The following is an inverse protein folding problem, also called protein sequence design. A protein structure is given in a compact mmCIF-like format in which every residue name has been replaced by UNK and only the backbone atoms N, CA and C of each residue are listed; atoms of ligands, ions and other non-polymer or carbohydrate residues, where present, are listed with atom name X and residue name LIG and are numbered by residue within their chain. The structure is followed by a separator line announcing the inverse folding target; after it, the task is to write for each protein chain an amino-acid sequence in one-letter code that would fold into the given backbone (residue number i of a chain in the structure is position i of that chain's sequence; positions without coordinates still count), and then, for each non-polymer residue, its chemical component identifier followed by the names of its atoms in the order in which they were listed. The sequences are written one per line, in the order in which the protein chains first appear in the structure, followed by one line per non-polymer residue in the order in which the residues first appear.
data_IF_406958900773
#
_entry.id   IF_406958900773
#
_cell.length_a   1.000
_cell.length_b   1.000
_cell.length_c   1.000
_cell.angle_alpha   90.00
_cell.angle_beta   90.00
_cell.angle_gamma   90.00
#
_symmetry.space_group_name_H-M   'P 1'
#
loop_
_entity.id
_entity.type
_entity.pdbx_description
1 polymer ?
#
# COMPACT_ATOMS: atom_id res chain seq x y z
N UNK A 1 -4.49 -9.69 8.50
CA UNK A 1 -5.06 -8.33 7.72
C UNK A 1 -6.05 -8.25 6.70
N UNK A 2 -5.89 -9.00 6.24
CA UNK A 2 -7.12 -9.70 4.85
C UNK A 2 -7.41 -10.54 5.85
N UNK A 3 -8.97 -11.04 5.93
CA UNK A 3 -9.75 -12.11 6.50
C UNK A 3 -11.13 -12.35 5.55
N UNK A 4 -10.99 -11.45 4.47
CA UNK A 4 -12.51 -11.62 3.63
C UNK A 4 -11.75 -11.01 2.05
N UNK A 5 -12.31 -11.28 1.23
CA UNK A 5 -11.78 -11.60 -0.40
C UNK A 5 -12.05 -9.74 -0.48
N UNK A 6 -13.18 -9.35 0.05
CA UNK A 6 -13.66 -8.37 -0.15
C UNK A 6 -12.85 -6.96 0.22
N UNK A 7 -11.74 -7.06 1.50
CA UNK A 7 -11.23 -6.09 2.30
C UNK A 7 -9.41 -6.12 1.28
N UNK A 8 -9.31 -7.40 0.23
CA UNK A 8 -8.28 -6.81 -0.86
C UNK A 8 -8.74 -6.17 -1.69
N UNK A 9 -9.57 -6.32 -2.36
CA UNK A 9 -10.43 -5.12 -3.19
C UNK A 9 -9.87 -3.60 -2.72
N UNK A 10 -10.66 -3.54 -1.40
CA UNK A 10 -10.73 -2.04 -0.44
C UNK A 10 -9.46 -1.38 0.09
N UNK A 11 -8.78 -2.58 0.11
CA UNK A 11 -7.06 -1.75 0.51
C UNK A 11 -6.68 -1.41 -0.84
N UNK A 12 -6.44 -2.06 -1.65
CA UNK A 12 -6.61 -1.40 -3.32
C UNK A 12 -6.69 -0.67 -3.98
N UNK A 13 -8.59 -0.25 -3.52
CA UNK A 13 -8.77 1.04 -3.89
C UNK A 13 -8.04 2.04 -3.24
N UNK A 14 -7.93 2.30 -1.63
CA UNK A 14 -7.21 3.03 -0.92
C UNK A 14 -5.47 3.35 -1.34
N UNK A 15 -5.01 2.51 -1.90
CA UNK A 15 -3.91 2.58 -2.46
C UNK A 15 -3.52 3.40 -3.64
N UNK A 16 -4.57 3.10 -4.35
CA UNK A 16 -4.51 3.25 -6.33
C UNK A 16 -4.91 4.91 -5.44
N UNK A 17 -5.72 4.91 -5.06
CA UNK A 17 -6.59 6.43 -4.58
C UNK A 17 -4.73 7.34 -3.78
N UNK A 18 -4.28 6.74 -2.96
CA UNK A 18 -3.40 7.61 -2.52
C UNK A 18 -1.73 7.83 -3.50
N UNK A 19 -1.96 6.31 -4.14
CA UNK A 19 -0.75 7.01 -5.19
C UNK A 19 -0.82 7.72 -6.33
N UNK A 20 -2.14 7.75 -7.19
CA UNK A 20 -3.09 8.82 -7.74
C UNK A 20 -2.75 10.13 -7.36
N UNK A 21 -3.20 10.51 -6.02
CA UNK A 21 -3.06 11.57 -5.75
C UNK A 21 -1.04 12.17 -5.53
N UNK A 22 -0.33 11.35 -5.08
CA UNK A 22 1.04 11.44 -5.04
C UNK A 22 1.72 11.52 -5.95
N UNK A 23 1.39 10.36 -7.15
CA UNK A 23 1.62 11.12 -8.67
C UNK A 23 2.61 9.76 -8.58
N UNK A 24 2.44 8.44 -8.13
CA UNK A 24 3.28 7.47 -7.91
C UNK A 24 2.81 6.21 -8.71
N UNK A 25 3.87 5.44 -9.67
CA UNK A 25 2.82 4.89 -10.89
C UNK A 25 3.41 3.32 -9.67
N UNK A 26 1.89 2.73 -9.64
CA UNK A 26 2.17 1.23 -9.12
C UNK A 26 2.42 0.32 -10.32
N UNK A 27 4.00 -0.54 -10.19
CA UNK A 27 4.59 -1.27 -11.24
C UNK A 27 3.94 -2.86 -11.08
N UNK A 28 3.90 -3.09 -9.70
CA UNK A 28 3.04 -4.68 -9.49
C UNK A 28 3.17 -4.40 -7.76
N UNK A 29 1.69 -5.59 -7.42
CA UNK A 29 1.89 -5.63 -6.29
C UNK A 29 1.76 -7.44 -5.75
N UNK A 30 1.92 -7.44 -4.38
CA UNK A 30 1.50 -8.49 -4.21
C UNK A 30 0.72 -8.54 -2.39
N UNK A 31 -0.98 -9.19 -2.68
CA UNK A 31 -0.98 -9.19 -1.04
C UNK A 31 -1.67 -10.35 -0.47
N UNK A 32 -0.46 -10.58 0.82
CA UNK A 32 -0.67 -11.31 1.48
C UNK A 32 -1.83 -11.50 2.86
N UNK A 33 -2.05 -12.31 3.41
CA UNK A 33 -3.33 -12.24 4.38
C UNK A 33 -2.57 -11.43 5.45
N UNK A 34 -1.23 -11.39 5.57
CA UNK A 34 -0.81 -10.36 6.94
C UNK A 34 0.26 -9.01 6.44
N UNK A 35 0.04 -9.13 5.14
CA UNK A 35 1.14 -8.24 4.78
C UNK A 35 1.41 -7.96 3.18
N UNK A 36 1.75 -6.32 2.77
CA UNK A 36 1.64 -6.34 1.06
C UNK A 36 3.03 -6.23 0.77
N UNK A 37 3.19 -6.44 -0.49
CA UNK A 37 4.87 -6.27 -1.33
C UNK A 37 4.32 -5.11 -2.72
N UNK A 38 5.10 -4.03 -2.57
CA UNK A 38 4.44 -2.84 -3.34
C UNK A 38 6.44 -2.76 -4.52
N UNK A 39 5.60 -2.78 -6.06
CA UNK A 39 6.45 -2.41 -6.86
C UNK A 39 6.28 -0.81 -7.06
N UNK A 40 7.30 0.51 -6.89
CA UNK A 40 6.15 1.39 -7.13
C UNK A 40 7.37 2.46 -7.51
N UNK A 41 7.40 3.06 -8.40
CA UNK A 41 8.00 4.40 -9.17
C UNK A 41 7.54 5.61 -9.00
N UNK A 42 7.69 6.35 -8.05
CA UNK A 42 7.61 7.53 -7.34
C UNK A 42 8.52 8.63 -8.32
N UNK A 43 7.54 10.15 -8.74
CA UNK A 43 8.44 11.22 -8.97
C UNK A 43 9.38 11.86 -8.27
N UNK A 44 10.30 12.26 -8.78
CA UNK A 44 10.37 13.41 -7.62
C UNK A 44 9.99 14.99 -6.74
N UNK A 45 8.70 14.56 -7.75
CA UNK A 45 7.46 15.78 -6.20
C UNK A 45 6.73 14.78 -5.72
N UNK A 46 6.91 13.27 -5.53
CA UNK A 46 5.94 12.11 -4.97
C UNK A 46 6.30 12.12 -3.52
N UNK A 47 5.52 11.89 -2.42
CA UNK A 47 5.44 11.44 -1.19
C UNK A 47 5.20 10.19 -0.77
N UNK A 48 6.14 9.23 -0.88
CA UNK A 48 5.69 7.80 -1.06
C UNK A 48 5.17 7.56 0.81
N UNK A 49 5.38 8.04 0.90
CA UNK A 49 5.42 7.68 3.40
C UNK A 49 3.26 8.65 3.32
N UNK A 50 3.18 9.82 2.97
CA UNK A 50 1.74 9.98 2.66
C UNK A 50 1.14 9.16 1.77
N UNK A 51 1.38 8.98 0.72
CA UNK A 51 0.88 7.94 0.08
C UNK A 51 0.16 6.12 1.03
N UNK A 52 1.19 5.78 1.10
CA UNK A 52 1.18 4.61 2.11
C UNK A 52 0.37 4.61 3.50
N UNK A 53 1.02 5.68 4.57
CA UNK A 53 0.53 5.91 5.61
C UNK A 53 -0.97 6.17 5.45
N UNK A 54 -1.84 7.07 4.48
CA UNK A 54 -2.98 7.33 4.59
C UNK A 54 -3.73 5.76 4.35
N UNK A 55 -3.27 5.37 2.76
CA UNK A 55 -4.26 4.33 2.78
C UNK A 55 -4.31 3.35 3.87
N UNK A 56 -3.03 2.62 4.36
CA UNK A 56 -2.89 2.25 5.63
C UNK A 56 -3.71 2.30 7.05
N UNK A 57 -3.67 3.94 7.25
CA UNK A 57 -4.64 4.54 8.19
C UNK A 57 -6.35 4.11 7.98
N UNK A 58 -6.46 4.83 6.52
CA UNK A 58 -8.29 4.99 6.11
C UNK A 58 -8.64 3.18 6.01
N UNK A 59 -7.93 1.95 5.77
CA UNK A 59 -8.12 0.64 6.01
C UNK A 59 -8.34 -0.01 7.20
N UNK A 60 -7.28 0.58 7.82
CA UNK A 60 -7.28 0.05 9.64
C UNK A 60 -8.84 0.59 10.07
N UNK A 61 -8.64 1.67 9.89
CA UNK A 61 -9.97 2.50 10.51
C UNK A 61 -11.43 2.24 10.07
N UNK A 62 -11.24 1.36 8.89
CA UNK A 62 -12.56 1.17 7.86
C UNK A 62 -12.49 -0.49 8.70
N UNK A 63 -11.42 -1.47 8.83
CA UNK A 63 -11.87 -2.46 9.44
C UNK A 63 -12.31 -2.51 11.07
N UNK A 64 -11.49 -2.05 11.53
CA UNK A 64 -11.63 -1.46 13.51
C UNK A 64 -13.30 -1.19 13.67
N UNK A 65 -13.94 -0.25 12.29
CA UNK A 65 -15.55 0.17 12.67
C UNK A 65 -16.06 -1.04 12.48
N UNK A 66 -16.22 -1.79 11.19
CA UNK A 66 -16.92 -2.62 10.59
C UNK A 66 -16.81 -4.01 11.58
N UNK A 67 -15.52 -4.12 12.21
CA UNK A 67 -15.48 -5.64 12.93
C UNK A 67 -15.53 -5.12 14.76
N UNK A 68 -15.64 -3.84 14.65
CA UNK A 68 -15.94 -3.69 16.06
C UNK A 68 -14.49 -3.55 16.79
N UNK A 69 -13.22 -3.67 16.52
CA UNK A 69 -11.67 -3.76 17.00
C UNK A 69 -11.42 -2.93 17.39
N UNK A 70 -10.59 -2.39 18.38
CA UNK A 70 -10.09 -1.54 18.62
C UNK A 70 -8.48 -1.90 19.00
N UNK A 71 -7.34 -0.70 18.43
CA UNK A 71 -6.10 -1.47 18.43
C UNK A 71 -5.65 -0.82 16.99
N UNK A 72 -3.97 -1.10 16.95
CA UNK A 72 -3.59 -1.71 15.61
C UNK A 72 -3.47 -2.92 14.89
N UNK A 73 -3.90 -2.27 13.59
CA UNK A 73 -4.23 -3.60 12.56
C UNK A 73 -3.14 -3.75 11.90
N UNK A 74 -2.06 -3.23 11.92
CA UNK A 74 -0.59 -3.17 11.61
C UNK A 74 0.87 -2.78 12.33
N UNK A 75 1.90 -3.83 11.92
CA UNK A 75 2.53 -3.32 12.89
C UNK A 75 3.62 -2.33 12.40
N UNK A 76 3.80 -1.50 12.98
CA UNK A 76 5.15 -0.36 12.64
C UNK A 76 4.78 0.48 11.39
N UNK A 77 5.49 1.11 10.98
CA UNK A 77 6.17 1.67 10.10
C UNK A 77 6.63 0.90 8.67
N UNK A 78 5.60 0.96 7.37
CA UNK A 78 6.43 0.42 6.10
C UNK A 78 7.67 0.42 6.06
N UNK A 79 8.54 -0.82 5.54
CA UNK A 79 9.82 0.01 4.70
C UNK A 79 9.72 -0.49 3.47
N UNK A 80 10.87 0.57 2.87
CA UNK A 80 10.95 0.57 1.52
C UNK A 80 12.73 0.65 1.34
N UNK A 81 12.89 0.20 0.14
CA UNK A 81 14.19 -0.16 -0.45
C UNK A 81 14.25 0.02 -1.90
N UNK A 82 15.35 1.14 -1.99
CA UNK A 82 15.56 1.18 -3.74
C UNK A 82 15.94 0.27 -4.13
N UNK A 83 15.21 0.17 -5.86
CA UNK A 83 15.45 -0.84 -6.89
C UNK A 83 16.32 -0.08 -7.75
N UNK A 84 17.53 -0.84 -8.16
CA UNK A 84 17.64 -0.48 -9.71
C UNK A 84 17.08 -1.12 -10.52
N UNK A 85 17.11 -0.54 -11.66
CA UNK A 85 16.40 -0.68 -13.06
C UNK A 85 16.46 -2.14 -13.93
N UNK A 86 18.15 -2.32 -13.81
CA UNK A 86 18.66 -3.68 -13.74
C UNK A 86 17.93 -4.70 -13.67
N UNK A 87 17.69 -4.59 -11.72
CA UNK A 87 16.61 -5.52 -11.03
C UNK A 87 15.39 -6.13 -11.44
N UNK A 88 14.94 -5.22 -12.50
CA UNK A 88 13.95 -5.14 -13.19
C UNK A 88 13.61 -5.72 -14.23
N UNK A 89 14.24 -6.56 -14.55
CA UNK A 89 14.66 -6.73 -16.19
C UNK A 89 13.88 -5.75 -17.64
N UNK A 90 13.31 -4.74 -17.14
CA UNK A 90 12.96 -4.21 -18.52
C UNK A 90 14.21 -3.07 -18.97
N UNK A 91 14.22 -3.53 -20.08
CA UNK A 91 15.53 -3.27 -21.54
C UNK A 91 14.43 -2.36 -21.83
N UNK A 92 14.90 -0.88 -21.67
CA UNK A 92 14.30 0.40 -22.32
C UNK A 92 14.40 0.18 -23.83
#
# INVERSE_FOLDING_TARGET
MFFRERYYEQYLELLITGCQQERIKIWAYCLMTNHVHLALKPSKKSNLGNAIDEAHRRYTRMINFREHWKGYLRQGRFAAYPMEKRWLGMEI
#
